data_IF_599151907340
#
_entry.id   IF_599151907340
#
_cell.length_a   1.000
_cell.length_b   1.000
_cell.length_c   1.000
_cell.angle_alpha   90.00
_cell.angle_beta   90.00
_cell.angle_gamma   90.00
#
_symmetry.space_group_name_H-M   'P 1'
#
loop_
_entity.id
_entity.type
_entity.pdbx_description
1 polymer ?
#
# COMPACT_ATOMS: atom_id res chain seq x y z
N UNK A 1 11.12 19.57 4.89
CA UNK A 1 10.34 19.79 6.28
C UNK A 1 10.43 18.53 7.38
N UNK A 2 10.75 18.40 8.50
CA UNK A 2 10.93 18.01 9.31
C UNK A 2 9.48 17.97 10.29
N UNK A 3 8.49 16.51 10.32
CA UNK A 3 7.55 16.77 10.84
C UNK A 3 7.46 16.22 12.55
N UNK A 4 6.93 16.41 13.21
CA UNK A 4 6.50 15.08 14.73
C UNK A 4 6.51 13.80 13.99
N UNK A 5 5.92 12.91 12.81
CA UNK A 5 6.09 12.01 12.50
C UNK A 5 7.28 11.26 11.95
N UNK A 6 8.27 12.39 11.61
CA UNK A 6 9.38 12.07 10.88
C UNK A 6 10.12 12.12 12.22
N UNK A 7 9.89 12.88 13.21
CA UNK A 7 10.97 12.50 14.44
C UNK A 7 10.71 11.23 14.91
N UNK A 8 9.33 10.74 15.36
CA UNK A 8 9.00 9.66 15.90
C UNK A 8 9.22 8.00 15.21
N UNK A 9 9.16 8.16 13.45
CA UNK A 9 9.82 7.05 12.95
C UNK A 9 11.08 7.33 12.83
N UNK A 10 11.89 8.22 12.81
CA UNK A 10 12.98 8.29 12.66
C UNK A 10 13.48 8.59 11.53
N UNK A 11 12.61 8.94 10.32
CA UNK A 11 13.03 9.50 8.71
C UNK A 11 13.34 10.83 8.63
N UNK A 12 13.82 10.80 7.65
CA UNK A 12 14.10 12.23 7.46
C UNK A 12 13.60 13.13 6.49
N UNK A 13 12.40 12.54 5.54
CA UNK A 13 11.67 12.90 4.60
C UNK A 13 10.20 12.48 5.19
N UNK A 14 8.86 13.34 4.76
CA UNK A 14 7.60 12.65 5.73
C UNK A 14 6.89 12.04 4.13
N UNK A 15 7.68 10.85 3.70
CA UNK A 15 6.87 10.42 2.70
C UNK A 15 7.50 9.06 3.18
N UNK A 16 6.44 7.85 2.82
CA UNK A 16 6.16 6.73 2.95
C UNK A 16 5.68 5.94 2.10
N UNK A 17 6.68 4.97 1.38
CA UNK A 17 6.29 4.12 0.08
C UNK A 17 5.43 3.03 0.93
N UNK A 18 3.64 2.75 0.17
CA UNK A 18 2.92 1.83 0.53
C UNK A 18 3.56 0.71 0.54
N UNK A 19 3.09 -0.56 1.26
CA UNK A 19 3.44 -1.92 1.13
C UNK A 19 2.89 -2.83 -0.33
N UNK A 20 3.50 -2.39 -0.96
CA UNK A 20 2.74 -3.49 -2.33
C UNK A 20 3.07 -5.18 -2.42
N UNK A 21 3.85 -5.87 -1.54
CA UNK A 21 4.56 -6.62 -1.50
C UNK A 21 5.83 -6.73 -0.43
N UNK A 22 6.30 -8.04 -0.38
CA UNK A 22 8.15 -8.00 0.28
C UNK A 22 8.89 -8.16 -0.23
N UNK A 23 9.21 -6.68 -0.65
CA UNK A 23 10.00 -5.91 -2.07
C UNK A 23 10.85 -5.54 -1.15
N UNK A 24 12.17 -6.06 -0.54
CA UNK A 24 13.52 -5.74 -0.05
C UNK A 24 14.48 -4.77 -0.83
N UNK A 25 14.42 -4.77 -1.85
CA UNK A 25 15.12 -3.73 -2.30
C UNK A 25 14.48 -2.28 -2.28
N UNK A 26 13.03 -2.55 -2.85
CA UNK A 26 12.20 -1.01 -3.04
C UNK A 26 12.36 -0.78 -1.71
N UNK A 27 11.90 -1.25 -0.53
CA UNK A 27 11.96 -1.00 1.06
C UNK A 27 13.26 -0.31 1.15
N UNK A 28 14.11 -0.88 0.98
CA UNK A 28 16.33 -0.51 1.72
C UNK A 28 15.54 0.68 0.98
N UNK A 29 15.70 1.31 -0.52
CA UNK A 29 15.66 2.06 -1.60
C UNK A 29 15.06 3.40 -0.77
N UNK A 30 13.77 3.00 -0.40
CA UNK A 30 13.00 3.99 0.07
C UNK A 30 13.66 4.50 1.23
N UNK A 31 14.14 3.71 2.20
CA UNK A 31 14.63 4.21 3.55
C UNK A 31 16.03 4.97 3.10
N UNK A 32 16.90 4.59 2.09
CA UNK A 32 18.00 4.82 2.10
C UNK A 32 18.10 6.38 1.31
N UNK A 33 16.70 6.83 0.93
CA UNK A 33 16.32 7.86 0.47
C UNK A 33 15.93 8.75 1.35
N UNK A 34 15.97 8.40 2.69
CA UNK A 34 15.39 8.95 3.76
C UNK A 34 13.79 9.43 4.39
N UNK A 35 13.32 8.44 3.35
CA UNK A 35 11.69 8.12 3.23
C UNK A 35 11.50 6.74 4.34
N UNK A 36 9.98 6.38 4.61
CA UNK A 36 9.64 4.95 4.97
C UNK A 36 9.19 3.86 3.89
N UNK A 37 10.30 3.32 3.62
CA UNK A 37 9.94 1.55 2.65
C UNK A 37 8.97 0.87 4.03
N UNK A 38 8.51 0.11 2.67
CA UNK A 38 7.47 -0.66 3.71
C UNK A 38 7.15 -2.18 2.86
N UNK A 39 7.53 -3.09 3.52
CA UNK A 39 7.14 -4.55 3.59
C UNK A 39 5.99 -4.74 3.30
N UNK A 40 5.07 -5.15 2.67
CA UNK A 40 3.79 -6.28 2.94
C UNK A 40 4.14 -7.76 3.43
N UNK A 41 3.91 -8.41 4.92
CA UNK A 41 4.51 -9.26 5.07
C UNK A 41 2.48 -10.48 5.37
N UNK A 42 1.83 -9.91 5.23
CA UNK A 42 0.59 -11.03 5.75
C UNK A 42 0.44 -12.02 5.00
N UNK A 43 1.81 -12.45 3.51
CA UNK A 43 1.83 -13.56 2.92
C UNK A 43 3.11 -14.52 2.88
N UNK A 44 3.59 -13.33 3.89
CA UNK A 44 5.35 -13.98 3.89
C UNK A 44 5.66 -15.26 4.81
N UNK A 45 6.36 -16.43 4.30
CA UNK A 45 6.14 -17.24 5.20
C UNK A 45 8.29 -17.63 4.88
N UNK A 46 8.57 -17.71 6.14
CA UNK A 46 8.26 -16.79 7.23
C UNK A 46 8.62 -15.03 6.99
N UNK A 47 7.55 -14.62 7.39
CA UNK A 47 7.70 -13.43 7.48
C UNK A 47 8.87 -12.23 7.91
N UNK A 48 9.75 -13.25 8.97
CA UNK A 48 11.09 -12.47 9.45
C UNK A 48 11.88 -12.17 8.52
N UNK A 49 12.02 -13.55 7.03
CA UNK A 49 13.16 -13.77 6.28
C UNK A 49 13.36 -12.00 5.41
N UNK A 50 12.08 -10.82 4.85
CA UNK A 50 11.80 -10.14 4.54
C UNK A 50 12.66 -8.85 5.58
N UNK A 51 12.46 -8.97 6.54
CA UNK A 51 12.59 -8.18 7.18
C UNK A 51 14.47 -7.91 7.81
N UNK A 52 14.90 -9.52 7.82
CA UNK A 52 16.21 -9.44 7.84
C UNK A 52 17.43 -8.79 6.61
N UNK A 53 16.28 -9.30 5.46
CA UNK A 53 17.47 -8.95 3.93
C UNK A 53 17.07 -7.60 3.82
N UNK A 54 16.04 -7.13 4.28
CA UNK A 54 16.13 -5.30 4.51
C UNK A 54 16.98 -4.66 5.38
N UNK A 55 16.75 -5.07 6.42
CA UNK A 55 17.98 -4.76 7.55
C UNK A 55 19.33 -5.12 6.85
N UNK A 56 19.79 -5.90 5.71
CA UNK A 56 21.16 -5.95 5.23
C UNK A 56 21.61 -4.94 4.44
N UNK A 57 20.70 -4.37 3.62
CA UNK A 57 20.59 -3.52 2.53
C UNK A 57 20.25 -1.76 3.45
N UNK A 58 19.94 -1.84 4.26
CA UNK A 58 19.66 -0.31 4.83
C UNK A 58 19.70 -0.52 6.38
N UNK A 59 20.53 0.77 6.89
CA UNK A 59 20.79 0.86 8.39
C UNK A 59 19.05 2.01 9.25
N UNK A 60 19.29 1.90 7.84
CA UNK A 60 17.43 3.74 8.17
C UNK A 60 16.26 2.80 8.38
N UNK A 61 15.41 3.92 9.29
CA UNK A 61 13.93 2.41 9.33
C UNK A 61 13.06 2.76 8.28
N UNK A 62 12.60 1.00 8.52
CA UNK A 62 11.79 1.48 7.60
C UNK A 62 10.82 -0.03 8.34
N UNK A 63 9.72 -0.29 7.74
CA UNK A 63 8.60 -1.11 8.19
C UNK A 63 7.69 -2.23 7.33
N UNK A 64 6.78 -2.94 8.34
CA UNK A 64 6.35 -4.08 7.73
C UNK A 64 4.67 -3.93 8.19
N UNK A 65 3.65 -4.13 7.48
CA UNK A 65 2.47 -3.83 7.12
C UNK A 65 1.86 -5.35 7.03
N UNK A 66 0.87 -5.69 7.98
CA UNK A 66 -0.03 -6.74 8.19
C UNK A 66 -1.45 -6.61 7.87
N UNK A 67 -2.39 -7.41 7.16
CA UNK A 67 -3.71 -7.49 6.94
C UNK A 67 -4.26 -8.20 7.92
N UNK A 68 -4.78 -7.49 9.14
CA UNK A 68 -5.58 -8.28 10.32
C UNK A 68 -6.93 -8.87 10.24
N UNK A 69 -7.83 -8.97 9.09
CA UNK A 69 -8.89 -9.45 8.99
C UNK A 69 -8.55 -11.03 8.92
N UNK A 70 -7.50 -11.46 8.90
CA UNK A 70 -7.38 -13.05 9.41
C UNK A 70 -6.09 -12.97 10.49
N UNK A 71 -6.04 -13.74 11.30
CA UNK A 71 -5.20 -14.17 12.32
C UNK A 71 -3.40 -13.52 11.74
N UNK A 72 -2.95 -13.14 11.89
CA UNK A 72 -0.83 -12.67 11.75
C UNK A 72 -0.29 -12.63 12.98
N UNK A 73 -0.79 -12.95 14.00
CA UNK A 73 0.04 -12.95 15.37
C UNK A 73 1.37 -13.83 14.75
N UNK A 74 1.59 -15.19 14.46
CA UNK A 74 2.93 -15.79 14.29
C UNK A 74 3.48 -15.12 13.33
N UNK A 75 3.37 -14.09 12.20
CA UNK A 75 4.17 -13.06 11.63
C UNK A 75 4.45 -12.43 11.83
N UNK A 76 3.53 -11.82 13.04
CA UNK A 76 3.73 -10.63 13.60
C UNK A 76 5.05 -10.82 15.03
N UNK A 77 4.96 -12.31 15.49
CA UNK A 77 6.15 -12.39 16.16
C UNK A 77 7.42 -12.84 15.36
N UNK A 78 7.10 -13.17 14.30
CA UNK A 78 8.54 -13.45 13.06
C UNK A 78 9.08 -12.17 13.01
N UNK A 79 8.46 -11.38 12.77
CA UNK A 79 8.83 -10.00 12.12
C UNK A 79 9.72 -9.52 13.24
N UNK A 80 9.22 -9.25 14.40
CA UNK A 80 9.63 -8.55 15.35
C UNK A 80 11.02 -9.24 16.09
N UNK A 81 10.82 -10.43 16.40
CA UNK A 81 11.94 -10.93 16.46
C UNK A 81 13.10 -11.08 15.59
N UNK A 82 12.52 -10.85 13.67
CA UNK A 82 13.55 -10.70 13.00
C UNK A 82 13.89 -9.03 13.28
N UNK A 83 13.48 -7.91 14.26
CA UNK A 83 14.17 -6.74 14.31
C UNK A 83 13.46 -5.87 14.06
N UNK A 84 12.17 -5.94 13.44
CA UNK A 84 10.94 -4.79 12.98
C UNK A 84 10.72 -4.27 13.98
N UNK A 85 10.86 -2.69 13.50
CA UNK A 85 10.01 -1.43 14.53
C UNK A 85 8.63 -0.61 14.38
N UNK A 86 9.00 -0.93 13.26
CA UNK A 86 7.41 -0.10 12.74
C UNK A 86 6.88 -0.81 11.90
N UNK A 87 5.31 -1.09 12.72
CA UNK A 87 4.22 -2.22 12.36
C UNK A 87 3.07 -1.29 12.10
N UNK A 88 3.00 -1.79 10.66
CA UNK A 88 1.07 -0.98 10.23
C UNK A 88 0.77 -2.05 10.08
N UNK A 89 -0.71 -2.11 10.57
CA UNK A 89 -1.53 -3.03 10.21
C UNK A 89 -2.89 -2.74 9.92
N UNK A 90 -3.88 -3.39 8.85
CA UNK A 90 -5.23 -2.68 8.00
C UNK A 90 -5.90 -3.89 7.87
N UNK A 91 -7.36 -3.30 8.43
CA UNK A 91 -8.19 -4.48 7.73
C UNK A 91 -8.95 -4.90 8.93
N UNK A 92 -8.79 -4.44 10.08
CA UNK A 92 -9.29 -5.17 11.56
C UNK A 92 -9.06 -4.05 12.96
N UNK A 93 -9.09 -5.04 14.02
CA UNK A 93 -9.13 -3.94 15.15
C UNK A 93 -7.92 -4.58 15.78
N UNK A 94 -6.79 -3.55 15.87
CA UNK A 94 -5.64 -3.82 16.17
C UNK A 94 -5.91 -3.93 17.87
N UNK A 95 -6.36 -4.45 18.62
CA UNK A 95 -6.24 -4.30 20.02
C UNK A 95 -5.60 -5.69 20.83
N UNK A 96 -5.68 -6.58 19.97
CA UNK A 96 -5.00 -7.81 20.56
C UNK A 96 -3.66 -7.73 19.88
N UNK A 97 -2.85 -6.82 18.94
CA UNK A 97 -1.77 -6.85 18.73
C UNK A 97 -1.16 -5.95 19.25
N UNK A 98 -1.52 -4.71 19.92
CA UNK A 98 -0.98 -3.53 19.97
C UNK A 98 0.43 -4.12 21.63
N UNK A 99 0.28 -4.54 22.36
CA UNK A 99 0.82 -5.28 23.77
C UNK A 99 1.84 -5.69 23.04
N UNK A 100 1.53 -6.62 22.36
CA UNK A 100 2.65 -7.59 21.76
C UNK A 100 3.86 -6.78 20.51
N UNK A 101 3.47 -5.27 20.00
CA UNK A 101 4.27 -4.24 19.46
C UNK A 101 5.12 -3.28 20.24
N UNK A 102 4.41 -3.24 21.65
CA UNK A 102 4.99 -2.15 21.96
C UNK A 102 5.88 -2.45 23.04
N UNK A 103 6.05 -4.12 23.64
CA UNK A 103 6.74 -5.05 24.48
C UNK A 103 7.70 -5.18 23.87
N UNK A 104 7.79 -4.98 22.16
CA UNK A 104 8.64 -5.09 21.01
C UNK A 104 9.95 -3.82 21.13
N UNK A 105 9.32 -2.92 21.53
CA UNK A 105 9.50 -1.58 21.53
C UNK A 105 9.38 -0.95 20.13
N UNK A 106 8.52 -1.38 19.79
CA UNK A 106 7.72 -0.99 18.12
C UNK A 106 7.19 -0.43 18.21
N UNK A 107 6.28 0.46 16.87
CA UNK A 107 5.42 1.44 17.13
C UNK A 107 4.76 0.95 16.09
N UNK A 108 3.11 1.23 16.30
CA UNK A 108 2.07 0.85 15.61
C UNK A 108 1.09 1.73 14.78
N UNK A 109 1.09 1.80 13.76
CA UNK A 109 0.33 2.73 12.82
C UNK A 109 -0.58 1.52 12.28
N UNK A 110 -1.43 2.37 12.24
CA UNK A 110 -2.98 2.15 11.70
C UNK A 110 -3.76 2.64 10.78
N UNK A 111 -4.15 1.89 9.30
CA UNK A 111 -4.79 2.77 8.84
C UNK A 111 -6.41 2.17 8.89
N UNK A 112 -6.93 3.28 8.25
CA UNK A 112 -8.37 3.70 8.53
C UNK A 112 -9.13 4.18 7.69
N UNK A 113 -10.23 4.12 7.90
CA UNK A 113 -11.08 4.83 6.58
C UNK A 113 -12.14 5.59 6.90
N UNK A 114 -12.29 6.40 8.36
CA UNK A 114 -13.08 7.25 8.65
C UNK A 114 -12.55 7.66 9.76
N UNK A 115 -12.95 8.80 10.63
CA UNK A 115 -12.86 9.48 11.66
C UNK A 115 -13.19 8.86 13.03
N UNK A 116 -13.78 7.71 12.78
CA UNK A 116 -14.31 7.03 14.17
C UNK A 116 -13.53 5.78 13.61
N UNK A 117 -13.39 5.07 12.72
CA UNK A 117 -11.97 4.12 13.02
C UNK A 117 -10.58 4.56 13.61
N UNK A 118 -10.90 5.69 13.53
CA UNK A 118 -9.47 6.68 14.10
C UNK A 118 -9.38 6.95 15.51
N UNK A 119 -10.31 7.02 16.04
CA UNK A 119 -10.82 7.21 17.26
C UNK A 119 -10.58 6.00 18.51
N UNK A 120 -11.10 4.46 17.30
CA UNK A 120 -11.46 3.73 17.99
C UNK A 120 -9.74 3.00 17.70
N UNK A 121 -8.48 3.46 16.72
CA UNK A 121 -7.24 3.16 17.01
C UNK A 121 -6.28 3.33 17.49
N UNK A 122 -6.80 4.72 18.08
CA UNK A 122 -6.02 5.69 19.40
C UNK A 122 -6.16 4.79 20.65
N UNK A 123 -7.83 4.90 20.38
CA UNK A 123 -8.17 4.17 21.61
C UNK A 123 -7.58 2.76 22.32
N UNK A 124 -7.50 2.03 20.90
CA UNK A 124 -6.73 0.70 21.04
C UNK A 124 -5.06 0.37 21.70
N UNK A 125 -4.27 1.95 20.93
CA UNK A 125 -3.44 2.50 21.04
C UNK A 125 -2.17 2.52 19.77
N UNK A 126 -3.02 2.84 18.84
CA UNK A 126 -2.25 3.44 17.73
C UNK A 126 -1.11 4.44 17.87
N UNK A 127 0.19 4.23 17.73
CA UNK A 127 1.55 5.42 17.92
C UNK A 127 1.13 6.61 16.55
N UNK A 128 0.47 6.05 15.44
CA UNK A 128 0.63 6.86 14.21
C UNK A 128 -0.99 6.51 13.71
N UNK A 129 -1.93 7.24 12.79
CA UNK A 129 -2.86 6.88 12.04
C UNK A 129 -2.47 7.16 10.79
N UNK A 130 -2.81 6.30 9.76
CA UNK A 130 -2.81 6.07 8.44
C UNK A 130 -3.88 6.76 7.89
N UNK A 131 -4.70 7.62 7.27
CA UNK A 131 -6.03 8.19 6.81
C UNK A 131 -5.89 7.36 5.07
N UNK A 132 -6.62 6.40 4.73
CA UNK A 132 -6.65 6.17 3.27
C UNK A 132 -8.18 6.65 2.67
N UNK A 133 -7.99 7.60 2.20
CA UNK A 133 -9.24 7.91 0.87
C UNK A 133 -9.20 7.26 -0.09
N UNK A 134 -10.67 7.76 -0.52
CA UNK A 134 -10.94 6.25 -1.49
C UNK A 134 -10.41 6.35 -2.58
N UNK A 135 -9.57 7.04 -3.46
CA UNK A 135 -8.67 7.09 -4.63
C UNK A 135 -7.45 6.53 -4.23
N UNK A 136 -7.21 5.71 -3.34
CA UNK A 136 -6.06 4.44 -3.37
C UNK A 136 -6.28 3.68 -4.55
N UNK A 137 -5.13 3.12 -4.48
CA UNK A 137 -4.59 2.03 -5.17
C UNK A 137 -4.69 0.91 -4.73
N UNK A 138 -4.16 -0.48 -5.29
CA UNK A 138 -4.76 -1.30 -4.89
C UNK A 138 -6.27 -1.78 -3.51
N UNK A 139 -5.71 -2.37 -2.67
CA UNK A 139 -6.83 -2.62 -1.53
C UNK A 139 -7.04 -1.14 -0.79
N UNK A 140 -8.76 -1.12 -1.01
CA UNK A 140 -9.54 0.61 -0.64
C UNK A 140 -10.62 0.38 0.04
N UNK A 141 -10.24 0.24 1.55
CA UNK A 141 -11.99 -0.09 2.51
C UNK A 141 -12.65 1.49 2.50
N UNK A 142 -11.98 2.41 2.55
CA UNK A 142 -12.29 3.73 2.64
C UNK A 142 -13.59 3.87 1.17
N UNK A 143 -14.52 4.87 1.61
CA UNK A 143 -15.73 5.41 0.49
C UNK A 143 -15.63 6.89 0.87
N UNK A 144 -14.91 7.31 1.43
CA UNK A 144 -14.32 9.09 1.63
C UNK A 144 -13.31 8.97 0.87
N UNK A 145 -13.54 10.35 0.19
CA UNK A 145 -12.06 11.13 -0.72
C UNK A 145 -10.92 11.17 0.56
N UNK A 146 -10.05 11.72 0.20
CA UNK A 146 -8.91 12.06 0.52
C UNK A 146 -9.33 13.32 1.08
N UNK A 147 -9.44 14.41 0.36
CA UNK A 147 -9.72 15.79 0.94
C UNK A 147 -10.49 16.18 2.15
N UNK A 148 -11.81 15.43 1.93
CA UNK A 148 -12.29 15.23 3.24
C UNK A 148 -12.59 14.81 4.27
N UNK A 149 -11.61 13.44 4.27
CA UNK A 149 -11.33 12.37 5.34
C UNK A 149 -9.86 13.26 5.71
N UNK A 150 -8.91 13.34 5.93
CA UNK A 150 -7.81 13.67 6.37
C UNK A 150 -7.69 14.68 7.44
N UNK A 151 -8.44 15.90 6.97
CA UNK A 151 -8.97 16.84 7.74
C UNK A 151 -9.66 16.75 8.97
N UNK A 152 -10.40 15.39 8.88
CA UNK A 152 -11.96 14.90 9.95
C UNK A 152 -11.05 13.86 10.42
N UNK A 153 -10.00 13.09 10.07
CA UNK A 153 -9.31 12.04 11.14
C UNK A 153 -7.97 12.95 11.68
N UNK A 154 -7.36 13.96 11.32
CA UNK A 154 -6.60 14.98 11.87
C UNK A 154 -7.53 15.08 13.35
N UNK A 155 -8.39 16.42 12.82
CA UNK A 155 -9.16 16.85 14.30
C UNK A 155 -9.69 15.29 15.32
N UNK A 156 -10.61 14.57 14.92
CA UNK A 156 -11.08 13.24 15.69
C UNK A 156 -9.80 12.55 16.52
N UNK A 157 -8.27 12.78 15.97
CA UNK A 157 -7.39 11.31 16.48
C UNK A 157 -6.12 12.60 17.12
N UNK A 158 -6.41 14.28 17.32
CA UNK A 158 -5.90 14.75 17.89
C UNK A 158 -5.26 14.82 19.63
N UNK A 159 -4.18 14.49 20.25
CA UNK A 159 -2.79 14.85 19.30
C UNK A 159 -1.81 13.67 18.36
N UNK A 160 -2.54 12.43 18.25
CA UNK A 160 -1.99 11.56 17.47
C UNK A 160 -1.45 11.72 16.05
N UNK A 161 -0.50 12.01 15.64
CA UNK A 161 -0.12 12.25 14.16
C UNK A 161 -0.77 11.48 12.88
N UNK A 162 -0.96 12.02 12.16
CA UNK A 162 -1.82 11.52 10.89
C UNK A 162 -1.22 11.49 9.57
N UNK A 163 -0.39 10.36 8.66
CA UNK A 163 -0.51 10.21 7.81
C UNK A 163 -1.46 10.18 6.41
N UNK A 164 -1.24 10.96 5.06
CA UNK A 164 -2.54 10.64 4.26
C UNK A 164 -1.97 9.72 3.59
N UNK A 165 -2.81 8.93 2.92
CA UNK A 165 -2.79 8.24 1.73
C UNK A 165 -4.31 8.18 0.88
N UNK A 166 -3.62 8.00 -0.36
CA UNK A 166 -5.10 8.01 -1.43
C UNK A 166 -4.79 8.94 -2.68
N UNK A 167 -4.68 8.89 -3.72
CA UNK A 167 -4.90 10.19 -4.48
C UNK A 167 -4.01 10.35 -5.19
N UNK A 168 -2.51 10.82 -3.59
CA UNK A 168 -1.02 11.62 -3.91
C UNK A 168 -0.27 10.81 -5.00
N UNK A 169 0.37 12.20 -5.98
CA UNK A 169 0.72 11.27 -6.93
C UNK A 169 2.35 12.13 -7.35
N UNK A 170 2.29 13.45 -6.65
CA UNK A 170 3.26 14.78 -6.97
C UNK A 170 3.38 15.45 -5.66
N UNK A 171 4.72 16.49 -5.83
CA UNK A 171 5.12 17.41 -4.68
C UNK A 171 3.45 18.12 -4.25
N UNK A 172 2.73 18.41 -5.65
CA UNK A 172 1.47 19.56 -5.40
C UNK A 172 0.31 18.23 -4.10
N UNK A 173 0.32 17.24 -4.50
CA UNK A 173 -0.58 16.51 -3.45
C UNK A 173 0.18 16.04 -2.00
N UNK A 174 0.93 16.23 -2.38
CA UNK A 174 1.91 16.11 -1.20
C UNK A 174 2.17 17.55 0.15
N UNK A 175 2.37 18.58 -0.49
CA UNK A 175 1.75 19.79 -0.36
C UNK A 175 -0.03 20.03 0.15
N UNK A 176 -0.71 19.46 -0.68
CA UNK A 176 -1.89 19.24 -0.25
C UNK A 176 -2.68 18.84 1.32
N UNK A 177 -1.99 17.55 1.07
CA UNK A 177 -2.27 16.86 2.56
C UNK A 177 -1.90 17.39 3.77
N UNK A 178 -0.92 18.33 3.60
CA UNK A 178 0.19 18.68 4.94
C UNK A 178 -0.60 19.81 4.90
N UNK A 179 -1.25 20.80 3.78
CA UNK A 179 -2.39 21.91 4.48
C UNK A 179 -3.61 21.73 4.59
N UNK A 180 -4.31 19.89 4.62
CA UNK A 180 -4.78 19.37 5.41
C UNK A 180 -4.82 19.07 6.63
N UNK A 181 -3.69 18.98 7.33
CA UNK A 181 -3.07 18.67 8.52
C UNK A 181 -2.37 17.65 8.50
N UNK A 182 -2.16 16.48 8.05
CA UNK A 182 -1.16 15.21 7.80
C UNK A 182 0.08 16.12 7.80
N UNK A 183 1.28 15.33 8.51
CA UNK A 183 2.43 14.89 9.46
C UNK A 183 3.36 14.25 8.02
N UNK A 184 2.58 13.28 6.96
CA UNK A 184 3.71 12.71 5.85
C UNK A 184 2.74 12.28 5.35
N UNK A 185 2.74 12.12 3.62
CA UNK A 185 2.17 11.27 2.91
C UNK A 185 3.16 9.71 2.69
N UNK A 186 1.42 9.04 1.89
CA UNK A 186 1.67 7.64 2.09
C UNK A 186 1.77 7.72 0.44
N UNK A 187 2.54 6.75 -0.46
CA UNK A 187 1.91 6.50 -1.98
C UNK A 187 2.53 5.21 -2.04
N UNK A 188 1.52 4.67 -3.22
CA UNK A 188 1.87 3.48 -3.79
C UNK A 188 2.29 3.80 -5.50
N UNK A 189 0.72 3.90 -6.16
CA UNK A 189 1.06 3.99 -7.49
C UNK A 189 2.18 4.76 -7.78
N UNK A 190 2.84 5.79 -7.24
CA UNK A 190 4.32 6.64 -7.58
C UNK A 190 5.29 5.64 -7.74
N UNK A 191 5.01 4.67 -6.82
CA UNK A 191 6.63 3.91 -6.69
C UNK A 191 6.21 2.76 -7.88
N UNK A 192 5.44 2.66 -8.67
CA UNK A 192 4.92 1.50 -9.39
C UNK A 192 6.02 1.87 -10.72
N UNK A 193 6.34 3.01 -10.87
CA UNK A 193 7.39 3.61 -12.03
C UNK A 193 8.57 3.88 -11.13
N UNK A 194 9.17 3.21 -10.25
CA UNK A 194 10.18 3.16 -9.64
C UNK A 194 11.27 1.85 -9.92
N UNK A 195 12.48 2.59 -10.43
CA UNK A 195 13.48 1.51 -10.89
C UNK A 195 13.45 0.30 -10.20
N UNK A 196 13.80 0.51 -8.66
CA UNK A 196 13.88 -0.49 -8.03
C UNK A 196 12.38 -1.32 -7.93
N UNK A 197 11.50 -1.21 -7.95
CA UNK A 197 10.01 -1.79 -8.16
C UNK A 197 9.91 -3.27 -9.14
N UNK A 198 10.30 -4.59 -9.17
CA UNK A 198 10.35 -5.10 -9.98
C UNK A 198 9.12 -5.52 -11.10
N UNK A 199 8.35 -4.59 -11.08
CA UNK A 199 6.80 -4.14 -12.07
C UNK A 199 7.33 -4.57 -13.50
N UNK A 200 6.35 -5.91 -14.11
CA UNK A 200 6.69 -6.52 -15.28
C UNK A 200 6.36 -4.96 -16.31
N UNK A 201 7.21 -5.27 -17.56
CA UNK A 201 7.19 -4.09 -18.16
C UNK A 201 6.32 -3.71 -18.92
N UNK A 202 4.94 -4.80 -18.89
CA UNK A 202 3.74 -4.53 -19.68
C UNK A 202 2.66 -3.72 -18.91
N UNK A 203 2.87 -4.32 -17.60
CA UNK A 203 2.42 -3.27 -16.74
C UNK A 203 2.99 -1.86 -16.03
N UNK A 204 4.19 -1.85 -16.35
CA UNK A 204 5.00 -0.73 -15.88
C UNK A 204 4.65 0.11 -17.33
N UNK A 205 4.16 -0.30 -18.32
CA UNK A 205 3.78 0.84 -19.16
C UNK A 205 2.46 1.20 -19.71
N UNK A 206 1.50 0.25 -18.71
CA UNK A 206 -0.04 0.83 -18.54
C UNK A 206 -0.15 1.56 -17.93
N UNK A 207 0.71 2.00 -16.51
CA UNK A 207 0.90 2.51 -15.44
C UNK A 207 1.16 4.14 -16.26
N UNK A 208 2.09 4.13 -16.89
CA UNK A 208 2.84 5.20 -17.44
C UNK A 208 1.70 5.79 -18.47
N UNK A 209 0.86 4.60 -18.91
CA UNK A 209 0.42 5.67 -20.21
C UNK A 209 -1.08 5.71 -19.35
N UNK A 210 -1.51 5.37 -18.66
CA UNK A 210 -2.78 5.39 -17.74
C UNK A 210 -3.16 7.30 -17.34
N UNK A 211 -4.35 7.49 -17.49
CA UNK A 211 -5.38 8.51 -17.03
C UNK A 211 -6.17 8.09 -16.08
N UNK A 212 -6.03 9.53 -15.19
CA UNK A 212 -7.12 8.61 -13.61
C UNK A 212 -8.33 8.16 -13.70
N UNK A 213 -9.06 8.27 -15.17
CA UNK A 213 -10.46 7.75 -15.28
C UNK A 213 -10.29 6.24 -15.58
N UNK A 214 -8.64 5.28 -16.04
CA UNK A 214 -8.73 4.12 -15.87
C UNK A 214 -8.29 3.28 -14.80
N UNK A 215 -8.17 4.06 -13.76
CA UNK A 215 -8.44 3.33 -12.40
C UNK A 215 -9.59 3.42 -11.99
N UNK A 216 -10.21 2.19 -11.92
CA UNK A 216 -11.88 1.62 -11.25
C UNK A 216 -11.28 1.29 -9.89
N UNK A 217 -12.67 1.54 -9.41
CA UNK A 217 -13.21 0.72 -7.96
C UNK A 217 -13.56 -0.22 -8.22
N UNK A 218 -13.41 -1.29 -7.86
CA UNK A 218 -14.45 -2.36 -7.77
C UNK A 218 -14.21 -3.12 -6.00
N UNK A 219 -15.35 -3.44 -5.99
CA UNK A 219 -16.29 -4.08 -4.48
C UNK A 219 -15.87 -5.70 -4.53
N UNK A 220 -15.42 -6.31 -5.88
CA UNK A 220 -15.78 -7.64 -5.58
C UNK A 220 -15.55 -7.61 -7.28
N UNK A 221 -14.38 -7.42 -7.62
CA UNK A 221 -13.32 -8.39 -9.09
C UNK A 221 -12.41 -9.27 -8.89
N UNK A 222 -11.18 -8.37 -8.04
CA UNK A 222 -9.97 -9.39 -7.68
C UNK A 222 -9.79 -9.80 -6.48
N UNK A 223 -10.70 -10.82 -5.96
CA UNK A 223 -10.86 -11.60 -4.73
C UNK A 223 -10.70 -13.10 -4.63
N UNK A 224 -10.57 -13.28 -4.95
CA UNK A 224 -10.06 -15.16 -4.97
C UNK A 224 -9.27 -15.21 -4.27
N UNK A 225 -9.73 -15.98 -3.14
CA UNK A 225 -8.75 -15.94 -1.84
C UNK A 225 -8.68 -14.71 -0.71
N UNK A 226 -9.66 -14.11 -0.95
CA UNK A 226 -9.89 -12.59 -0.23
C UNK A 226 -11.39 -11.89 -0.70
N UNK A 227 -12.29 -12.72 -0.29
CA UNK A 227 -13.32 -12.14 -0.47
C UNK A 227 -13.77 -10.73 0.44
N UNK A 228 -14.82 -9.89 -0.06
CA UNK A 228 -14.98 -8.44 0.40
C UNK A 228 -14.27 -7.53 0.77
N UNK A 229 -13.15 -7.56 -0.19
CA UNK A 229 -11.84 -6.65 -0.14
C UNK A 229 -11.89 -5.80 -1.26
N UNK A 230 -12.58 -4.60 -1.08
CA UNK A 230 -13.11 -3.74 -2.20
C UNK A 230 -11.33 -3.17 -2.84
N UNK A 231 -11.48 -2.57 -3.86
CA UNK A 231 -10.09 -1.96 -4.21
C UNK A 231 -10.21 -1.41 -5.89
N UNK A 232 -8.93 -0.76 -5.99
CA UNK A 232 -9.20 -0.17 -7.23
C UNK A 232 -7.93 -0.64 -8.15
N UNK A 233 -8.18 -0.77 -9.06
CA UNK A 233 -7.54 -1.52 -10.40
C UNK A 233 -7.17 -0.67 -11.70
N UNK A 234 -6.46 -0.71 -12.51
CA UNK A 234 -6.76 -0.15 -13.99
C UNK A 234 -7.76 -1.29 -14.73
N UNK A 235 -8.39 -0.43 -15.02
CA UNK A 235 -9.36 -1.11 -16.42
C UNK A 235 -8.31 -2.36 -17.40
N UNK A 236 -8.85 -3.08 -17.76
CA UNK A 236 -8.81 -4.14 -18.52
C UNK A 236 -9.34 -5.03 -19.20
N UNK A 237 -9.04 -6.21 -19.54
CA UNK A 237 -10.13 -7.20 -20.77
C UNK A 237 -10.97 -7.92 -19.63
N UNK A 238 -10.10 -8.26 -18.64
CA UNK A 238 -10.97 -9.00 -17.18
C UNK A 238 -12.09 -8.24 -16.73
N UNK A 239 -11.64 -7.15 -16.31
CA UNK A 239 -12.84 -5.75 -15.91
C UNK A 239 -14.04 -5.38 -16.92
N UNK A 240 -13.31 -5.63 -18.15
CA UNK A 240 -14.67 -5.34 -19.27
C UNK A 240 -15.53 -6.26 -19.50
N UNK A 241 -14.77 -7.85 -19.70
CA UNK A 241 -15.62 -8.99 -19.95
C UNK A 241 -16.59 -9.09 -18.63
N UNK A 242 -16.28 -8.82 -17.32
CA UNK A 242 -17.06 -9.23 -16.54
C UNK A 242 -18.16 -7.83 -15.77
N UNK A 243 -17.68 -6.87 -16.68
CA UNK A 243 -18.56 -5.72 -16.65
C UNK A 243 -19.51 -5.67 -18.17
N UNK A 244 -19.13 -6.86 -18.94
CA UNK A 244 -20.18 -7.04 -20.41
C UNK A 244 -21.21 -8.01 -20.04
N UNK A 245 -20.96 -8.33 -18.95
CA UNK A 245 -21.53 -10.06 -18.45
C UNK A 245 -22.50 -9.42 -17.41
N UNK A 246 -22.20 -8.37 -17.17
CA UNK A 246 -23.33 -7.47 -15.89
C UNK A 246 -22.80 -7.63 -14.50
N UNK A 247 -21.40 -7.85 -14.02
CA UNK A 247 -21.05 -7.69 -13.17
C UNK A 247 -21.23 -9.30 -12.09
N UNK A 248 -21.27 -10.09 -12.93
CA UNK A 248 -22.27 -11.47 -12.13
C UNK A 248 -21.01 -11.97 -10.68
N UNK A 249 -21.51 -12.03 -9.60
CA UNK A 249 -20.91 -12.74 -8.53
C UNK A 249 -19.84 -13.62 -8.60
N UNK A 250 -18.83 -14.61 -7.76
CA UNK A 250 -17.97 -15.33 -7.64
C UNK A 250 -18.55 -16.77 -7.77
N UNK A 251 -17.97 -17.10 -8.68
CA UNK A 251 -18.41 -19.18 -8.89
C UNK A 251 -19.35 -18.22 -10.21
N UNK A 252 -19.63 -17.27 -10.79
CA UNK A 252 -20.51 -17.05 -12.22
C UNK A 252 -20.02 -16.21 -13.29
N UNK A 253 -18.48 -15.56 -12.67
CA UNK A 253 -17.66 -14.66 -13.51
C UNK A 253 -17.47 -15.23 -14.56
N UNK A 254 -17.24 -15.02 -15.92
CA UNK A 254 -16.85 -15.20 -17.85
C UNK A 254 -15.34 -15.68 -17.43
N UNK A 255 -15.16 -16.70 -17.80
CA UNK A 255 -13.57 -17.51 -17.54
C UNK A 255 -13.17 -17.79 -16.37
N UNK A 256 -14.33 -17.88 -15.01
CA UNK A 256 -13.36 -17.79 -13.69
C UNK A 256 -12.73 -19.24 -14.06
N UNK A 257 -11.44 -19.06 -12.94
CA UNK A 257 -10.33 -20.14 -13.16
C UNK A 257 -9.57 -20.28 -14.71
N UNK A 258 -9.46 -19.97 -15.72
CA UNK A 258 -8.95 -19.72 -16.48
C UNK A 258 -7.60 -19.19 -16.01
N UNK A 259 -6.42 -19.69 -16.54
CA UNK A 259 -5.41 -19.88 -16.07
C UNK A 259 -5.01 -18.82 -17.07
N UNK A 260 -4.45 -17.55 -16.98
CA UNK A 260 -3.83 -16.49 -17.62
C UNK A 260 -2.40 -16.04 -17.66
N UNK A 261 -2.01 -16.46 -16.47
CA UNK A 261 -0.39 -16.15 -16.68
C UNK A 261 0.47 -17.25 -15.87
N UNK A 262 1.56 -16.95 -15.38
CA UNK A 262 2.61 -17.95 -14.48
C UNK A 262 3.29 -17.17 -13.83
N UNK A 263 3.87 -16.64 -12.70
CA UNK A 263 4.51 -16.20 -11.58
C UNK A 263 6.18 -16.68 -12.20
N UNK A 264 7.41 -16.51 -12.04
CA UNK A 264 8.61 -16.44 -12.21
C UNK A 264 8.79 -18.03 -11.55
N UNK A 265 8.26 -18.42 -10.41
CA UNK A 265 8.30 -19.64 -9.97
C UNK A 265 8.05 -20.70 -10.55
N UNK A 266 6.73 -20.52 -11.56
CA UNK A 266 6.06 -21.00 -12.16
C UNK A 266 4.49 -21.61 -11.42
N UNK A 267 4.29 -20.94 -10.62
CA UNK A 267 2.94 -20.78 -9.96
C UNK A 267 1.57 -20.26 -10.64
N UNK A 268 0.77 -20.61 -10.99
CA UNK A 268 -0.68 -20.06 -11.89
C UNK A 268 -1.37 -19.15 -11.19
N UNK A 269 -1.81 -18.29 -12.44
CA UNK A 269 -2.34 -17.17 -11.71
C UNK A 269 -3.34 -16.99 -12.68
N UNK A 270 -4.61 -17.18 -11.61
CA UNK A 270 -6.28 -17.42 -12.59
C UNK A 270 -6.58 -15.90 -12.41
N UNK A 271 -7.96 -16.29 -13.87
CA UNK A 271 -8.51 -15.09 -13.78
C UNK A 271 -9.05 -14.58 -12.70
N UNK A 272 -9.25 -13.25 -11.86
CA UNK A 272 -9.98 -12.73 -10.66
C UNK A 272 -8.87 -13.15 -9.79
N UNK A 273 -7.80 -13.56 -9.97
CA UNK A 273 -6.71 -13.66 -8.65
C UNK A 273 -6.48 -12.35 -8.42
N UNK A 274 -5.85 -12.07 -6.91
CA UNK A 274 -5.37 -10.56 -6.90
C UNK A 274 -3.62 -10.42 -6.99
N UNK A 275 -2.70 -11.81 -7.68
CA UNK A 275 -1.25 -11.66 -8.21
C UNK A 275 -1.01 -10.75 -9.19
N UNK A 276 -0.77 -9.21 -8.68
CA UNK A 276 0.23 -8.55 -9.51
C UNK A 276 1.24 -8.97 -10.54
N UNK A 277 1.35 -8.79 -11.56
CA UNK A 277 2.40 -8.83 -12.45
C UNK A 277 3.81 -8.65 -11.94
N UNK A 278 4.99 -9.39 -11.97
CA UNK A 278 6.22 -8.59 -11.57
C UNK A 278 7.38 -9.28 -13.13
N UNK A 279 8.79 -9.01 -12.40
CA UNK A 279 9.50 -9.55 -14.00
C UNK A 279 9.63 -11.10 -13.68
N UNK A 280 8.97 -12.00 -14.71
CA UNK A 280 9.05 -12.77 -14.84
C UNK A 280 7.85 -13.79 -14.91
N UNK A 281 6.69 -13.16 -14.65
CA UNK A 281 5.42 -13.52 -14.71
C UNK A 281 5.77 -13.72 -16.31
N UNK A 282 5.06 -14.23 -17.23
CA UNK A 282 4.75 -14.82 -18.48
C UNK A 282 3.34 -15.03 -18.50
N UNK A 283 2.54 -15.00 -19.98
CA UNK A 283 1.14 -15.15 -19.97
C UNK A 283 0.25 -13.53 -20.21
N UNK A 284 -0.98 -13.44 -20.18
CA UNK A 284 -2.04 -12.67 -20.74
C UNK A 284 -1.57 -11.16 -19.15
N UNK A 285 -0.82 -11.02 -19.48
CA UNK A 285 -0.29 -9.76 -18.25
C UNK A 285 -1.15 -8.81 -17.99
N UNK A 286 -1.57 -8.26 -19.04
CA UNK A 286 -3.10 -6.87 -19.25
C UNK A 286 -4.11 -7.15 -18.67
N UNK A 287 -4.23 -8.90 -18.53
CA UNK A 287 -5.52 -9.13 -18.01
C UNK A 287 -5.62 -9.43 -16.47
N UNK A 288 -4.41 -9.32 -16.05
CA UNK A 288 -4.27 -9.24 -14.58
C UNK A 288 -4.19 -8.38 -13.40
N UNK A 289 -4.39 -8.51 -12.56
CA UNK A 289 -5.14 -7.02 -11.39
C UNK A 289 -3.54 -6.12 -11.73
N UNK A 290 -3.96 -5.28 -12.28
CA UNK A 290 -3.05 -4.20 -13.01
C UNK A 290 -3.41 -2.81 -11.28
N UNK A 291 -2.74 -2.62 -10.34
CA UNK A 291 -3.08 -1.62 -9.00
C UNK A 291 -2.82 -0.83 -9.07
N UNK A 292 -3.74 0.31 -9.06
CA UNK A 292 -3.18 1.74 -9.72
C UNK A 292 -4.45 2.68 -8.82
N UNK A 293 -3.72 3.43 -7.97
CA UNK A 293 -4.92 4.70 -7.85
C UNK A 293 -5.15 5.84 -8.88
N UNK A 294 -6.06 6.69 -8.30
CA UNK A 294 -6.15 7.78 -9.09
C UNK A 294 -5.42 8.66 -9.61
N UNK A 295 -4.63 9.18 -8.88
CA UNK A 295 -2.77 9.63 -8.86
C UNK A 295 -2.16 9.07 -9.99
N UNK A 296 -2.80 7.88 -11.00
CA UNK A 296 -1.94 7.45 -12.07
C UNK A 296 -1.61 8.30 -13.05
N UNK A 297 -2.50 8.83 -13.35
CA UNK A 297 -3.03 10.14 -14.55
C UNK A 297 -1.40 11.13 -13.80
N UNK A 298 -0.70 11.78 -12.98
CA UNK A 298 0.08 12.87 -13.00
C UNK A 298 1.48 11.86 -12.77
N UNK A 299 1.64 10.47 -12.93
CA UNK A 299 2.68 9.72 -13.12
C UNK A 299 3.36 9.44 -14.36
N UNK A 300 4.34 9.78 -14.86
CA UNK A 300 4.65 9.34 -16.35
C UNK A 300 6.03 8.78 -16.75
N UNK A 301 6.66 8.38 -15.55
CA UNK A 301 8.34 8.21 -16.25
C UNK A 301 8.47 7.62 -14.73
N UNK A 302 9.80 6.77 -14.92
CA UNK A 302 10.48 5.84 -14.32
C UNK A 302 11.86 6.48 -13.86
N UNK A 303 11.79 6.20 -12.34
CA UNK A 303 12.98 7.24 -11.78
C UNK A 303 13.56 6.80 -10.21
N UNK A 304 14.94 6.62 -10.19
CA UNK A 304 15.02 5.70 -9.02
C UNK A 304 14.24 6.34 -7.80
N UNK A 305 14.05 5.62 -6.79
CA UNK A 305 13.34 6.03 -5.11
C UNK A 305 14.02 7.41 -4.97
N UNK A 306 15.16 7.74 -5.08
CA UNK A 306 15.99 8.82 -4.21
C UNK A 306 15.11 9.71 -4.68
N UNK A 307 15.03 10.01 -6.73
CA UNK A 307 14.71 10.86 -7.38
C UNK A 307 13.23 11.22 -6.86
N UNK A 308 12.83 10.12 -7.05
CA UNK A 308 10.63 10.01 -6.44
C UNK A 308 11.10 10.93 -5.16
N UNK A 309 11.68 10.90 -3.91
CA UNK A 309 11.59 11.10 -2.48
C UNK A 309 11.68 12.55 -2.50
N UNK A 310 12.80 12.71 -3.78
CA UNK A 310 13.07 14.53 -3.52
C UNK A 310 12.15 14.99 -4.33
N UNK A 311 11.85 14.67 -5.61
CA UNK A 311 10.89 15.43 -6.36
C UNK A 311 9.01 15.08 -5.29
N UNK A 312 8.97 14.89 -4.26
CA UNK A 312 7.85 14.79 -3.76
C UNK A 312 7.88 15.62 -2.58
N UNK A 313 9.00 16.14 -2.13
CA UNK A 313 9.37 16.91 -1.20
C UNK A 313 9.66 18.40 -1.61
N UNK A 314 9.62 18.30 -2.85
CA UNK A 314 10.36 19.27 -3.43
C UNK A 314 9.02 20.63 -3.46
N UNK A 315 8.01 20.52 -2.81
CA UNK A 315 6.87 21.65 -2.53
C UNK A 315 6.76 21.51 -1.15
N UNK A 316 7.33 21.28 -0.61
CA UNK A 316 7.50 21.17 1.31
C UNK A 316 8.63 22.35 1.73
#
# INVERSE_FOLDING_TARGET
MRTPVCELLGIEQPIVQAPMSALVELAAAVSNAGGLGMLALTWSDPAGDPVRQTAALTDKPFGGNLIISTDQHRRLDEALEAGLKIVSLFWGDPTDYVQKIHDADALLLQTVSSAEEGRQAVAAGADVIVAQGWEGGGHVKSQIATLPLVPAVVDAVAPVPVIAAGGIGDARGVAAVFALGAQAAWLGTRFLLSEEMPTHKEYRRRVADAVETDAQWYADLYDVGWPNAPHRALRNSTSAMWEAAGRPPLGSRPGEGDVLAHFASGEEIVRYEPGAPMVGTTGEIEALSLWAGQSVGLIRQTQSCADIVAELVSAL
#
